data_IF_542484302178
#
_entry.id   IF_542484302178
#
_cell.length_a   1.000
_cell.length_b   1.000
_cell.length_c   1.000
_cell.angle_alpha   90.00
_cell.angle_beta   90.00
_cell.angle_gamma   90.00
#
_symmetry.space_group_name_H-M   'P 1'
#
loop_
_entity.id
_entity.type
_entity.pdbx_description
1 polymer ?
#
# COMPACT_ATOMS: atom_id res chain seq x y z
N UNK A 1 9.23 35.36 -29.92
CA UNK A 1 10.23 35.83 -28.93
C UNK A 1 8.89 36.60 -28.09
N UNK A 2 8.36 35.88 -27.19
CA UNK A 2 7.41 36.27 -26.01
C UNK A 2 7.59 35.48 -24.74
N UNK A 3 8.35 36.46 -23.59
CA UNK A 3 8.57 35.89 -22.44
C UNK A 3 7.52 35.33 -21.46
N UNK A 4 8.41 34.33 -20.82
CA UNK A 4 7.63 33.41 -19.19
C UNK A 4 7.14 34.62 -18.58
N UNK A 5 6.29 34.00 -17.77
CA UNK A 5 6.13 34.40 -16.25
C UNK A 5 5.12 34.02 -15.78
N UNK A 6 5.28 32.47 -15.21
CA UNK A 6 4.87 31.73 -14.16
C UNK A 6 5.08 32.15 -12.76
N UNK A 7 3.87 32.91 -12.28
CA UNK A 7 4.39 33.67 -10.67
C UNK A 7 4.00 32.49 -9.87
N UNK A 8 4.48 31.97 -9.28
CA UNK A 8 4.08 31.08 -8.21
C UNK A 8 4.23 32.01 -7.13
N UNK A 9 3.09 31.74 -6.17
CA UNK A 9 3.03 32.09 -5.09
C UNK A 9 1.67 31.95 -4.24
N UNK A 10 1.82 30.19 -3.96
CA UNK A 10 1.01 29.66 -3.04
C UNK A 10 1.64 29.90 -1.84
N UNK A 11 1.38 31.22 -0.85
CA UNK A 11 1.60 31.47 0.37
C UNK A 11 1.47 30.13 1.11
N UNK A 12 2.97 30.17 1.92
CA UNK A 12 2.76 28.78 2.69
C UNK A 12 3.07 29.83 3.84
N UNK A 13 1.42 29.68 4.51
CA UNK A 13 1.21 30.26 6.08
C UNK A 13 1.95 29.61 6.97
N UNK A 14 3.06 30.71 7.89
CA UNK A 14 3.81 30.19 8.58
C UNK A 14 2.90 29.54 9.62
N UNK A 15 3.51 28.11 10.21
CA UNK A 15 2.62 27.52 11.27
C UNK A 15 3.59 27.69 12.43
N UNK A 16 3.29 28.81 13.42
CA UNK A 16 3.83 28.91 14.71
C UNK A 16 3.23 27.94 15.69
N UNK A 17 4.84 27.29 16.44
CA UNK A 17 4.30 26.41 17.36
C UNK A 17 4.41 26.81 18.69
N UNK A 18 3.11 26.74 19.44
CA UNK A 18 3.48 26.72 20.80
C UNK A 18 2.98 25.88 21.44
N UNK A 19 3.84 25.29 22.17
CA UNK A 19 4.47 24.05 23.23
C UNK A 19 3.33 24.49 24.12
N UNK A 20 1.61 23.91 24.23
CA UNK A 20 1.01 23.78 25.43
C UNK A 20 -0.25 23.61 24.95
N UNK A 21 -1.24 22.18 24.56
CA UNK A 21 -2.38 22.38 25.04
C UNK A 21 -2.80 20.36 24.87
N UNK A 22 -3.75 19.60 25.70
CA UNK A 22 -3.97 18.17 25.61
C UNK A 22 -4.97 17.78 24.54
N UNK A 23 -5.36 18.95 23.78
CA UNK A 23 -6.96 18.70 22.99
C UNK A 23 -7.05 19.66 22.04
N UNK A 24 -6.17 19.88 21.08
CA UNK A 24 -5.97 21.06 19.37
C UNK A 24 -6.15 19.59 18.93
N UNK A 25 -8.21 20.02 18.73
CA UNK A 25 -8.48 19.88 17.59
C UNK A 25 -7.86 20.26 16.02
N UNK A 26 -7.80 19.71 15.03
CA UNK A 26 -6.92 20.61 14.28
C UNK A 26 -7.86 20.11 12.71
N UNK A 27 -8.77 21.54 12.14
CA UNK A 27 -9.47 21.22 10.99
C UNK A 27 -8.35 21.85 9.89
N UNK A 28 -8.25 21.22 8.85
CA UNK A 28 -8.14 21.82 7.70
C UNK A 28 -8.81 21.73 6.50
N UNK A 29 -8.68 22.40 5.92
CA UNK A 29 -10.04 22.75 4.54
C UNK A 29 -9.00 22.94 3.34
N UNK A 30 -9.28 21.73 2.68
CA UNK A 30 -8.41 21.57 1.13
C UNK A 30 -9.49 21.66 0.29
N UNK A 31 -9.30 22.22 -1.16
CA UNK A 31 -9.78 22.27 -2.15
C UNK A 31 -9.79 21.19 -2.52
N UNK A 32 -10.27 19.95 -2.58
CA UNK A 32 -10.24 18.60 -3.50
C UNK A 32 -11.69 18.57 -3.84
N UNK A 33 -12.10 17.72 -5.23
CA UNK A 33 -13.13 17.18 -5.65
C UNK A 33 -13.95 16.20 -4.29
N UNK A 34 -13.01 15.63 -3.49
CA UNK A 34 -13.56 14.20 -2.48
C UNK A 34 -14.12 14.85 -1.22
N UNK A 35 -14.11 16.19 -1.08
CA UNK A 35 -14.12 17.46 -0.19
C UNK A 35 -15.13 18.15 -0.27
N UNK A 36 -15.74 17.96 -1.76
CA UNK A 36 -16.79 19.18 -2.36
C UNK A 36 -18.09 18.70 -1.74
N UNK A 37 -18.50 17.23 -1.83
CA UNK A 37 -19.46 16.75 -1.51
C UNK A 37 -20.14 16.19 -0.27
N UNK A 38 -20.01 17.37 0.59
CA UNK A 38 -20.06 17.72 2.03
C UNK A 38 -19.42 16.65 2.75
N UNK A 39 -18.43 15.89 2.12
CA UNK A 39 -17.80 14.82 3.14
C UNK A 39 -17.03 15.67 3.85
N UNK A 40 -16.37 15.07 4.78
CA UNK A 40 -15.52 15.30 5.98
C UNK A 40 -15.07 14.34 6.73
N UNK A 41 -13.50 14.34 6.33
CA UNK A 41 -12.74 12.95 6.34
C UNK A 41 -12.27 13.70 8.37
N UNK A 42 -12.02 12.63 9.36
CA UNK A 42 -11.76 12.69 10.23
C UNK A 42 -10.95 11.96 10.56
N UNK A 43 -9.38 12.22 11.04
CA UNK A 43 -8.11 11.10 11.71
C UNK A 43 -8.71 11.47 13.10
N UNK A 44 -8.69 9.83 14.09
CA UNK A 44 -9.22 9.65 14.98
C UNK A 44 -7.93 8.54 16.18
N UNK A 45 -7.83 9.39 17.28
CA UNK A 45 -6.96 8.56 17.79
C UNK A 45 -7.49 7.32 18.41
N UNK A 46 -6.61 6.54 18.16
CA UNK A 46 -6.77 4.75 18.48
C UNK A 46 -7.48 4.61 19.85
N UNK A 47 -7.95 3.53 19.84
CA UNK A 47 -8.52 3.12 21.48
C UNK A 47 -7.78 2.58 22.43
N UNK A 48 -6.26 3.43 22.27
CA UNK A 48 -5.30 2.70 22.95
C UNK A 48 -4.44 4.33 23.57
N UNK A 49 -4.79 5.32 23.24
CA UNK A 49 -4.66 6.12 23.98
C UNK A 49 -4.49 6.96 24.90
N UNK A 50 -3.15 7.50 25.81
CA UNK A 50 -3.20 7.28 27.41
C UNK A 50 -4.21 8.32 27.90
N UNK A 51 -4.36 9.70 26.50
CA UNK A 51 -5.17 10.58 27.25
C UNK A 51 -6.96 9.82 27.11
N UNK A 52 -7.85 10.04 28.03
CA UNK A 52 -9.10 9.53 28.14
C UNK A 52 -9.97 10.73 28.16
N UNK A 53 -9.67 11.87 27.76
CA UNK A 53 -10.61 13.04 26.71
C UNK A 53 -10.47 12.72 25.69
N UNK A 54 -9.23 12.45 25.10
CA UNK A 54 -9.40 12.48 23.64
C UNK A 54 -10.02 11.03 22.88
N UNK A 55 -9.69 10.16 24.20
CA UNK A 55 -10.58 8.95 23.85
C UNK A 55 -12.12 9.01 23.76
N UNK A 56 -12.35 9.59 24.66
CA UNK A 56 -13.80 10.09 24.72
C UNK A 56 -14.69 10.61 24.04
N UNK A 57 -13.54 12.22 23.41
CA UNK A 57 -14.03 12.59 22.53
C UNK A 57 -14.48 12.16 21.06
N UNK A 58 -13.28 11.15 20.75
CA UNK A 58 -12.87 9.85 19.58
C UNK A 58 -14.45 8.92 19.46
N UNK A 59 -14.58 8.66 20.46
CA UNK A 59 -15.66 7.85 20.93
C UNK A 59 -17.09 8.47 20.32
N UNK A 60 -17.35 9.72 20.97
CA UNK A 60 -18.40 10.40 20.36
C UNK A 60 -18.49 10.97 19.22
N UNK A 61 -17.23 11.24 18.54
CA UNK A 61 -17.65 11.45 17.01
C UNK A 61 -17.55 10.25 16.52
N UNK A 62 -17.50 9.13 16.59
CA UNK A 62 -17.66 7.87 15.48
C UNK A 62 -19.25 7.06 15.92
N UNK A 63 -19.70 8.00 17.09
CA UNK A 63 -21.36 8.03 16.93
C UNK A 63 -22.19 8.52 15.62
N UNK A 64 -21.44 9.47 15.27
CA UNK A 64 -22.25 10.66 14.46
C UNK A 64 -21.49 9.85 12.87
N UNK A 65 -20.95 9.10 13.04
CA UNK A 65 -20.02 8.97 11.37
C UNK A 65 -21.05 7.96 10.67
N UNK A 66 -21.32 8.52 9.21
CA UNK A 66 -21.94 7.59 8.63
C UNK A 66 -20.78 6.27 8.34
N UNK A 67 -19.78 6.32 8.26
CA UNK A 67 -18.94 5.61 7.99
C UNK A 67 -17.41 5.39 9.00
N UNK A 68 -17.54 4.14 9.11
CA UNK A 68 -15.84 3.97 9.80
C UNK A 68 -14.81 3.29 8.68
N UNK A 69 -13.62 3.62 8.54
CA UNK A 69 -12.85 2.49 8.04
C UNK A 69 -11.96 2.37 8.77
N UNK A 70 -11.22 1.23 8.96
CA UNK A 70 -10.18 0.84 9.91
C UNK A 70 -9.17 -0.05 9.37
N UNK A 71 -7.88 0.77 9.68
CA UNK A 71 -7.01 0.76 9.18
C UNK A 71 -5.81 -0.07 9.90
N UNK A 72 -5.02 -0.83 9.37
CA UNK A 72 -4.20 -1.42 10.22
C UNK A 72 -3.09 -1.97 9.35
N UNK A 73 -1.92 -2.67 9.62
CA UNK A 73 -0.48 -3.21 9.41
C UNK A 73 -0.94 -4.68 9.37
N UNK A 74 -1.19 -5.03 7.90
CA UNK A 74 -1.27 -6.47 7.57
C UNK A 74 -0.25 -7.64 8.15
N UNK A 75 0.94 -7.29 9.13
CA UNK A 75 1.55 -7.99 9.94
C UNK A 75 0.75 -8.58 10.80
N UNK A 76 0.80 -9.84 10.90
CA UNK A 76 -0.34 -10.48 11.67
C UNK A 76 -1.95 -10.04 11.71
N UNK A 77 -2.46 -9.14 10.79
CA UNK A 77 -3.82 -8.24 10.99
C UNK A 77 -4.61 -9.55 11.22
N UNK A 78 -4.82 -10.61 10.57
CA UNK A 78 -5.81 -11.45 10.56
C UNK A 78 -5.83 -12.09 12.29
N UNK A 79 -4.77 -12.01 12.57
CA UNK A 79 -4.59 -12.49 14.10
C UNK A 79 -4.98 -11.59 15.33
N UNK A 80 -4.93 -10.22 14.64
CA UNK A 80 -4.79 -8.80 15.99
C UNK A 80 -6.18 -9.10 16.53
N UNK A 81 -6.49 -9.10 17.81
CA UNK A 81 -7.73 -9.14 18.72
C UNK A 81 -8.12 -7.41 18.84
N UNK A 82 -6.78 -6.91 18.64
CA UNK A 82 -7.36 -5.56 18.59
C UNK A 82 -7.97 -4.50 17.44
N UNK A 83 -6.95 -5.04 16.16
CA UNK A 83 -8.32 -4.71 15.17
C UNK A 83 -9.76 -5.90 15.07
N UNK A 84 -9.52 -6.99 15.64
CA UNK A 84 -10.77 -7.38 15.50
C UNK A 84 -11.84 -6.62 16.46
N UNK A 85 -11.43 -6.41 18.03
CA UNK A 85 -11.94 -5.55 18.85
C UNK A 85 -12.68 -4.35 18.05
N UNK A 86 -11.97 -3.32 17.53
CA UNK A 86 -12.15 -2.60 16.76
C UNK A 86 -13.24 -1.93 15.39
N UNK A 87 -12.79 -3.63 14.04
CA UNK A 87 -13.88 -3.66 13.34
C UNK A 87 -15.18 -4.01 13.97
N UNK A 88 -15.25 -4.73 15.02
CA UNK A 88 -16.62 -5.76 15.45
C UNK A 88 -17.33 -4.18 16.44
N UNK A 89 -16.33 -3.29 17.02
CA UNK A 89 -17.23 -1.89 17.41
C UNK A 89 -17.63 -0.84 16.23
N UNK A 90 -17.02 -0.99 15.39
CA UNK A 90 -17.28 -0.31 14.05
C UNK A 90 -18.82 -1.10 13.33
N UNK A 91 -19.11 -2.06 13.31
CA UNK A 91 -20.13 -2.88 13.30
C UNK A 91 -21.13 -2.59 13.98
N UNK A 92 -21.10 -3.22 15.10
CA UNK A 92 -22.07 -2.66 16.44
C UNK A 92 -22.55 -1.28 16.36
N UNK A 93 -21.60 -0.49 15.60
CA UNK A 93 -22.43 1.22 15.55
C UNK A 93 -23.47 1.35 14.68
N UNK A 94 -23.39 0.73 13.47
CA UNK A 94 -23.71 0.86 12.28
C UNK A 94 -24.50 -0.10 11.39
N UNK A 95 -24.18 -1.47 12.08
CA UNK A 95 -24.46 -2.99 10.91
C UNK A 95 -24.14 -2.78 9.68
N UNK A 96 -23.87 -1.81 9.06
CA UNK A 96 -23.50 -2.06 7.22
C UNK A 96 -22.38 -0.49 6.73
N UNK A 97 -21.55 -1.05 7.06
CA UNK A 97 -20.30 0.15 5.84
C UNK A 97 -18.75 0.25 6.72
N UNK A 98 -18.43 -0.75 7.40
CA UNK A 98 -17.45 -1.03 7.88
C UNK A 98 -16.44 -1.36 6.86
N UNK A 99 -15.15 -0.87 5.92
CA UNK A 99 -14.11 -0.71 5.43
C UNK A 99 -13.19 -1.53 5.84
N UNK A 100 -12.60 -2.83 5.82
CA UNK A 100 -11.19 -2.90 6.21
C UNK A 100 -9.92 -2.93 5.36
N UNK A 101 -8.83 -1.92 5.97
CA UNK A 101 -7.90 -1.42 4.80
C UNK A 101 -6.29 -2.24 5.77
N UNK A 102 -5.63 -2.71 5.10
CA UNK A 102 -4.76 -3.39 5.32
C UNK A 102 -3.28 -3.01 4.71
N UNK A 103 -2.11 -2.98 5.51
CA UNK A 103 -0.90 -2.07 4.92
C UNK A 103 0.18 -2.92 4.91
N UNK A 104 0.53 -2.99 3.66
CA UNK A 104 1.74 -4.06 3.33
C UNK A 104 3.02 -4.79 4.58
N UNK A 105 2.83 -5.87 4.90
CA UNK A 105 4.21 -6.65 5.27
C UNK A 105 3.70 -8.20 5.84
N UNK A 106 5.07 -9.34 5.64
CA UNK A 106 5.24 -10.87 4.99
C UNK A 106 4.40 -11.92 5.82
N UNK A 107 3.87 -12.77 4.81
CA UNK A 107 3.36 -14.30 5.51
C UNK A 107 2.37 -14.77 4.20
N UNK A 108 2.81 -16.04 3.51
CA UNK A 108 2.33 -16.76 2.45
C UNK A 108 1.71 -18.17 3.01
N UNK A 109 0.70 -18.16 1.97
CA UNK A 109 0.38 -19.62 1.89
C UNK A 109 -0.42 -19.50 0.60
N UNK A 110 -0.18 -20.71 -0.55
CA UNK A 110 0.00 -20.28 -1.97
C UNK A 110 -1.29 -21.27 -2.59
N UNK A 111 -1.72 -20.01 -3.12
CA UNK A 111 -3.11 -20.58 -4.63
C UNK A 111 -2.45 -21.35 -5.76
N UNK A 112 -2.94 -22.62 -5.89
CA UNK A 112 -2.08 -23.49 -6.80
C UNK A 112 -2.26 -23.14 -8.22
N UNK A 113 -2.86 -21.65 -8.93
CA UNK A 113 -2.60 -21.37 -9.99
C UNK A 113 -1.20 -20.45 -10.04
N UNK A 114 -1.11 -19.39 -8.56
CA UNK A 114 -0.23 -19.14 -8.83
C UNK A 114 1.41 -19.56 -8.43
N UNK A 115 0.63 -20.98 -7.93
CA UNK A 115 2.27 -22.21 -7.53
C UNK A 115 2.82 -22.32 -8.59
N UNK A 116 2.15 -22.81 -10.02
CA UNK A 116 2.31 -22.75 -10.82
C UNK A 116 2.81 -21.65 -11.90
N UNK A 117 2.99 -20.80 -11.80
CA UNK A 117 3.27 -19.01 -12.52
C UNK A 117 4.80 -19.19 -11.93
N UNK A 118 4.81 -19.50 -10.39
CA UNK A 118 6.29 -19.41 -9.62
C UNK A 118 7.00 -20.15 -10.10
N UNK A 119 6.72 -21.41 -10.18
CA UNK A 119 7.61 -22.59 -11.06
C UNK A 119 8.01 -22.63 -12.25
N UNK A 120 6.95 -22.08 -12.86
CA UNK A 120 7.58 -21.50 -14.25
C UNK A 120 8.74 -20.52 -14.23
N UNK A 121 8.19 -19.44 -13.49
CA UNK A 121 9.41 -18.14 -13.39
C UNK A 121 10.86 -18.79 -12.97
N UNK A 122 10.97 -19.72 -11.62
CA UNK A 122 11.73 -20.18 -11.46
C UNK A 122 12.62 -21.53 -12.09
N UNK A 123 12.06 -21.75 -13.04
CA UNK A 123 12.70 -22.83 -14.03
C UNK A 123 13.34 -21.28 -14.77
N UNK A 124 12.76 -20.61 -15.60
CA UNK A 124 13.75 -19.43 -16.35
C UNK A 124 14.38 -18.87 -15.55
N UNK A 125 14.58 -18.46 -14.36
CA UNK A 125 16.02 -17.60 -13.46
C UNK A 125 16.74 -19.07 -13.78
N UNK A 126 16.18 -20.24 -12.98
CA UNK A 126 17.47 -21.23 -12.69
C UNK A 126 18.01 -21.04 -14.30
N UNK A 127 17.51 -21.09 -15.73
CA UNK A 127 18.20 -21.35 -16.71
C UNK A 127 19.03 -20.09 -17.41
N UNK A 128 18.48 -18.74 -16.99
CA UNK A 128 19.00 -18.04 -17.35
C UNK A 128 20.40 -17.70 -16.11
N UNK A 129 20.19 -17.80 -14.96
CA UNK A 129 21.62 -18.35 -14.44
C UNK A 129 23.05 -18.70 -14.85
N UNK A 130 22.27 -20.25 -15.46
CA UNK A 130 23.43 -21.30 -15.99
C UNK A 130 23.29 -20.26 -16.92
N UNK A 131 23.48 -19.84 -17.91
CA UNK A 131 23.43 -18.78 -19.18
C UNK A 131 24.31 -18.20 -18.78
N UNK A 132 24.18 -17.49 -17.97
CA UNK A 132 25.12 -15.91 -17.24
C UNK A 132 26.34 -16.97 -16.78
N UNK A 133 26.38 -17.86 -16.01
CA UNK A 133 27.38 -18.95 -15.71
C UNK A 133 28.51 -19.22 -16.96
N UNK A 134 28.04 -19.79 -17.88
CA UNK A 134 28.32 -20.16 -19.08
C UNK A 134 28.82 -18.77 -19.84
N UNK A 135 28.12 -17.91 -20.30
CA UNK A 135 28.72 -16.69 -20.65
C UNK A 135 30.29 -15.75 -19.79
N UNK A 136 29.98 -16.36 -18.46
CA UNK A 136 31.68 -15.76 -17.82
C UNK A 136 32.45 -16.69 -17.98
N UNK A 137 32.19 -17.60 -18.18
CA UNK A 137 33.28 -18.92 -18.29
C UNK A 137 34.23 -18.80 -19.65
N UNK A 138 33.19 -18.17 -20.82
CA UNK A 138 33.78 -18.14 -22.52
C UNK A 138 34.47 -16.70 -22.09
N UNK A 139 33.89 -15.85 -21.52
CA UNK A 139 34.17 -14.54 -20.99
C UNK A 139 36.06 -14.65 -20.51
N UNK A 140 36.26 -15.31 -19.16
CA UNK A 140 36.95 -15.96 -19.10
C UNK A 140 38.72 -16.40 -19.85
N UNK A 141 37.77 -17.33 -20.61
CA UNK A 141 38.44 -18.51 -21.86
C UNK A 141 39.50 -17.28 -22.59
N UNK A 142 38.36 -16.96 -23.55
CA UNK A 142 38.66 -16.00 -24.76
C UNK A 142 39.88 -14.79 -23.74
N UNK A 143 39.42 -14.21 -22.79
CA UNK A 143 41.02 -13.68 -22.07
C UNK A 143 42.07 -14.12 -22.07
N UNK A 144 42.45 -15.28 -21.37
CA UNK A 144 43.50 -16.42 -21.44
C UNK A 144 43.87 -16.20 -22.81
N UNK A 145 42.85 -16.61 -23.46
CA UNK A 145 43.34 -16.73 -25.30
C UNK A 145 43.57 -15.68 -26.13
N UNK A 146 43.55 -14.34 -25.31
CA UNK A 146 43.52 -13.66 -26.04
C UNK A 146 42.96 -12.73 -27.16
N UNK A 147 41.64 -13.61 -27.18
CA UNK A 147 40.72 -13.02 -28.27
C UNK A 147 39.71 -12.26 -28.30
N UNK A 148 40.37 -10.79 -27.96
CA UNK A 148 40.06 -9.63 -27.78
C UNK A 148 38.29 -9.24 -28.77
N UNK A 149 38.44 -9.10 -29.80
CA UNK A 149 37.61 -9.55 -30.39
C UNK A 149 35.60 -10.48 -30.35
N UNK A 150 36.20 -11.48 -29.76
CA UNK A 150 35.21 -12.61 -29.36
C UNK A 150 34.32 -12.19 -27.95
N UNK A 151 35.34 -11.38 -27.11
CA UNK A 151 34.77 -10.77 -25.54
C UNK A 151 33.64 -9.48 -25.63
N UNK A 152 33.97 -8.55 -26.49
CA UNK A 152 32.58 -7.71 -27.03
C UNK A 152 31.31 -8.23 -26.99
N UNK A 153 31.10 -9.27 -27.65
CA UNK A 153 30.02 -9.79 -27.88
C UNK A 153 29.07 -10.63 -26.82
N UNK A 154 30.28 -11.55 -26.37
CA UNK A 154 29.73 -11.79 -24.83
C UNK A 154 29.08 -10.94 -23.81
N UNK A 155 29.95 -9.84 -23.62
CA UNK A 155 29.70 -8.61 -22.73
C UNK A 155 27.91 -8.12 -23.24
N UNK A 156 27.79 -8.12 -24.08
CA UNK A 156 26.49 -7.84 -24.32
C UNK A 156 25.27 -8.70 -24.22
N UNK A 157 26.05 -9.88 -24.74
CA UNK A 157 24.55 -10.93 -24.30
C UNK A 157 24.96 -11.63 -22.32
N UNK A 158 25.98 -10.86 -22.13
CA UNK A 158 25.85 -11.10 -20.21
C UNK A 158 24.77 -9.77 -19.98
N UNK A 159 24.69 -8.73 -20.00
CA UNK A 159 23.91 -7.69 -19.90
C UNK A 159 22.97 -8.27 -20.50
N UNK A 160 22.02 -8.65 -21.73
CA UNK A 160 20.97 -8.82 -21.43
C UNK A 160 20.62 -9.92 -21.10
N UNK A 161 21.22 -10.61 -20.37
CA UNK A 161 20.72 -11.85 -19.56
C UNK A 161 20.46 -11.24 -18.28
N UNK A 162 21.41 -10.42 -17.61
CA UNK A 162 20.65 -9.71 -16.69
C UNK A 162 19.87 -9.26 -16.46
N UNK A 163 19.56 -8.31 -17.69
CA UNK A 163 18.41 -7.39 -17.87
C UNK A 163 16.87 -8.31 -17.46
N UNK A 164 16.75 -9.57 -18.33
CA UNK A 164 16.41 -10.50 -17.98
C UNK A 164 15.57 -11.28 -17.16
N UNK A 165 17.01 -10.98 -16.25
CA UNK A 165 17.11 -11.79 -15.09
C UNK A 165 15.74 -10.78 -13.72
N UNK A 166 16.30 -9.50 -14.10
CA UNK A 166 15.74 -8.43 -13.13
C UNK A 166 14.14 -8.63 -13.40
N UNK A 167 14.08 -8.37 -14.63
CA UNK A 167 12.83 -8.90 -15.24
C UNK A 167 11.81 -9.56 -15.00
N UNK A 168 12.43 -10.94 -15.05
CA UNK A 168 11.56 -11.99 -14.28
C UNK A 168 11.37 -11.91 -12.60
N UNK A 169 12.75 -11.58 -12.03
CA UNK A 169 12.75 -11.01 -10.65
C UNK A 169 11.57 -10.36 -10.14
N UNK A 170 11.02 -8.98 -10.90
CA UNK A 170 10.16 -8.03 -10.44
C UNK A 170 8.72 -8.71 -10.71
N UNK A 171 8.74 -9.85 -11.94
CA UNK A 171 7.76 -10.52 -12.39
C UNK A 171 7.32 -11.50 -11.51
N UNK A 172 8.46 -11.90 -10.93
CA UNK A 172 8.18 -12.88 -9.53
C UNK A 172 7.51 -12.36 -8.16
N UNK A 173 7.81 -11.27 -7.99
CA UNK A 173 7.65 -9.92 -6.54
C UNK A 173 5.77 -10.06 -6.87
N UNK A 174 5.88 -9.22 -8.02
CA UNK A 174 4.59 -8.76 -7.99
C UNK A 174 3.56 -9.75 -8.09
N UNK A 175 3.75 -11.06 -8.80
CA UNK A 175 2.74 -12.16 -8.56
C UNK A 175 2.60 -12.63 -6.52
N UNK A 176 3.48 -12.49 -6.21
CA UNK A 176 3.77 -13.02 -4.42
C UNK A 176 2.98 -12.13 -3.48
N UNK A 177 2.92 -10.75 -4.28
CA UNK A 177 2.61 -9.11 -3.17
C UNK A 177 0.75 -9.73 -4.10
N UNK A 178 0.41 -10.24 -4.93
CA UNK A 178 -0.88 -9.97 -5.67
C UNK A 178 -1.36 -11.28 -4.88
N UNK A 179 -1.16 -12.39 -4.85
CA UNK A 179 -1.29 -13.51 -3.65
C UNK A 179 -1.63 -13.71 -2.78
N UNK A 180 -0.45 -12.68 -2.05
CA UNK A 180 -0.63 -12.52 -0.53
C UNK A 180 -1.66 -10.83 -0.05
N UNK A 181 -1.44 -10.51 -0.70
CA UNK A 181 -2.86 -9.59 -0.50
C UNK A 181 -4.24 -10.22 -0.79
N UNK A 182 -4.29 -11.23 -1.85
CA UNK A 182 -5.70 -11.83 -1.99
C UNK A 182 -6.13 -12.63 -1.27
N UNK A 183 -5.19 -13.42 -0.04
CA UNK A 183 -5.17 -13.80 0.66
C UNK A 183 -5.73 -13.46 1.72
N UNK A 184 -4.98 -12.30 2.36
CA UNK A 184 -5.25 -11.28 3.46
C UNK A 184 -6.83 -11.22 3.43
N UNK A 185 -6.85 -10.39 2.06
CA UNK A 185 -8.62 -9.97 2.04
C UNK A 185 -9.96 -11.12 2.13
N UNK A 186 -9.29 -12.03 1.72
CA UNK A 186 -10.00 -12.97 1.95
C UNK A 186 -10.50 -13.58 3.35
N UNK A 187 -8.92 -14.28 4.14
CA UNK A 187 -8.84 -14.39 5.05
C UNK A 187 -9.97 -13.25 5.96
N UNK A 188 -9.55 -11.95 6.30
CA UNK A 188 -10.10 -11.04 6.73
C UNK A 188 -11.72 -10.58 6.17
N UNK A 189 -12.18 -11.10 5.25
CA UNK A 189 -13.37 -10.98 5.11
C UNK A 189 -14.41 -12.65 5.45
N UNK A 190 -13.63 -13.41 5.76
CA UNK A 190 -14.44 -14.62 6.44
C UNK A 190 -13.94 -14.23 8.04
N UNK A 191 -13.08 -13.71 8.28
CA UNK A 191 -13.12 -13.24 9.94
C UNK A 191 -14.44 -12.47 9.92
N UNK A 192 -14.64 -11.07 9.41
CA UNK A 192 -15.74 -10.46 9.21
C UNK A 192 -16.85 -11.00 9.60
N UNK A 193 -16.85 -12.00 8.46
CA UNK A 193 -18.42 -12.87 8.36
C UNK A 193 -18.56 -13.64 9.90
N UNK A 194 -17.44 -13.90 10.21
CA UNK A 194 -17.83 -15.16 11.02
C UNK A 194 -18.18 -14.31 12.36
N UNK A 195 -17.40 -13.16 12.16
CA UNK A 195 -17.65 -12.29 13.72
C UNK A 195 -18.83 -11.72 13.69
N UNK A 196 -19.26 -11.39 12.86
CA UNK A 196 -20.13 -10.39 12.41
C UNK A 196 -22.02 -10.63 12.02
N UNK A 197 -21.74 -11.82 11.38
CA UNK A 197 -22.79 -12.45 10.72
C UNK A 197 -23.58 -11.85 9.96
N UNK A 198 -22.98 -10.67 9.04
CA UNK A 198 -22.96 -10.38 7.93
C UNK A 198 -22.64 -10.89 6.69
N UNK A 199 -24.34 -11.16 5.88
CA UNK A 199 -24.05 -11.54 4.77
C UNK A 199 -23.61 -11.13 3.77
N UNK A 200 -23.13 -9.57 3.73
CA UNK A 200 -22.60 -8.21 2.82
C UNK A 200 -21.19 -8.49 2.43
N UNK A 201 -20.46 -8.98 3.61
CA UNK A 201 -19.23 -8.40 3.89
C UNK A 201 -18.30 -7.59 3.88
N UNK A 202 -17.85 -7.08 4.57
CA UNK A 202 -16.85 -6.00 4.66
C UNK A 202 -15.93 -6.18 3.58
N UNK A 203 -16.48 -4.58 2.48
CA UNK A 203 -14.90 -4.24 1.96
C UNK A 203 -13.41 -4.45 2.60
N UNK A 204 -12.70 -4.98 1.76
CA UNK A 204 -11.52 -5.20 1.96
C UNK A 204 -10.32 -4.84 1.49
N UNK A 205 -9.54 -3.77 1.64
CA UNK A 205 -8.34 -3.28 0.69
C UNK A 205 -7.09 -3.55 1.31
N UNK A 206 -6.30 -3.77 0.12
CA UNK A 206 -4.50 -4.07 0.76
C UNK A 206 -4.00 -3.05 -0.09
N UNK A 207 -3.91 -1.43 0.91
CA UNK A 207 -3.15 -0.53 0.52
C UNK A 207 -1.19 -0.24 0.66
N UNK A 208 -0.69 0.14 -0.11
CA UNK A 208 0.54 0.28 -0.35
C UNK A 208 0.46 1.97 -0.21
N UNK A 209 1.07 2.70 0.72
CA UNK A 209 0.89 4.56 0.42
C UNK A 209 2.07 4.57 0.09
N UNK A 210 3.20 4.18 0.49
CA UNK A 210 4.62 4.35 0.23
C UNK A 210 4.96 4.50 -1.15
N UNK A 211 4.05 2.61 -1.85
CA UNK A 211 4.64 3.05 -3.25
C UNK A 211 3.76 3.40 -4.20
N UNK A 212 2.47 3.98 -3.95
CA UNK A 212 1.49 5.46 -4.42
C UNK A 212 2.34 6.76 -4.30
N UNK A 213 3.23 6.87 -3.45
CA UNK A 213 3.57 8.06 -3.63
C UNK A 213 5.19 8.15 -4.20
N UNK A 214 5.65 6.77 -4.58
CA UNK A 214 6.97 6.82 -5.07
C UNK A 214 6.39 6.94 -6.68
N UNK A 215 4.99 6.52 -6.88
CA UNK A 215 4.58 6.71 -8.52
C UNK A 215 4.45 8.49 -8.95
N UNK A 216 3.71 8.50 -7.42
CA UNK A 216 3.03 10.47 -7.55
C UNK A 216 4.33 11.19 -8.12
N UNK A 217 5.71 11.11 -7.20
CA UNK A 217 6.75 11.63 -6.73
C UNK A 217 7.68 11.85 -8.36
N UNK A 218 7.62 10.43 -8.86
CA UNK A 218 8.42 9.98 -9.93
C UNK A 218 9.39 9.09 -9.37
N UNK A 219 9.89 8.55 -10.30
CA UNK A 219 11.16 7.55 -9.67
C UNK A 219 12.42 7.57 -10.67
N UNK A 220 13.47 7.08 -10.64
CA UNK A 220 14.29 6.93 -11.65
C UNK A 220 14.55 5.01 -11.79
N UNK A 221 14.35 5.19 -12.88
CA UNK A 221 14.65 3.88 -13.36
C UNK A 221 15.93 3.22 -13.66
N UNK A 222 16.55 4.19 -13.49
CA UNK A 222 18.21 3.35 -13.52
C UNK A 222 18.51 3.03 -12.11
N UNK A 223 18.04 3.20 -11.07
CA UNK A 223 18.12 3.21 -9.93
C UNK A 223 16.86 2.00 -9.25
N UNK A 224 17.47 1.06 -9.01
CA UNK A 224 16.77 -0.52 -8.54
C UNK A 224 16.29 -0.37 -6.90
N UNK A 225 16.59 0.39 -6.77
CA UNK A 225 15.90 0.94 -4.91
C UNK A 225 14.69 1.65 -5.14
N UNK A 226 14.50 2.86 -6.12
CA UNK A 226 13.86 3.52 -6.23
C UNK A 226 12.57 3.46 -7.44
N UNK A 227 12.70 1.81 -7.87
CA UNK A 227 11.86 1.49 -9.28
C UNK A 227 10.68 0.95 -8.23
N UNK A 228 9.42 1.77 -8.25
CA UNK A 228 8.25 0.45 -7.03
C UNK A 228 8.34 -0.92 -7.26
N UNK A 229 8.13 -1.59 -6.99
CA UNK A 229 7.77 -3.18 -6.65
C UNK A 229 6.30 -3.41 -6.96
N UNK A 230 5.77 -2.40 -7.11
CA UNK A 230 4.22 -2.74 -7.56
C UNK A 230 3.68 -1.29 -8.56
N UNK A 231 2.58 -1.82 -9.42
CA UNK A 231 2.16 -1.06 -10.28
C UNK A 231 0.97 -0.15 -9.86
N UNK A 232 0.69 0.71 -10.04
CA UNK A 232 -0.24 2.17 -9.17
C UNK A 232 -1.73 1.66 -8.54
N UNK A 233 -2.17 0.66 -9.77
CA UNK A 233 -3.51 -0.37 -9.79
C UNK A 233 -3.10 -1.77 -8.69
N UNK A 234 -1.98 -1.83 -8.12
CA UNK A 234 -1.59 -3.11 -7.43
C UNK A 234 -1.57 -2.30 -5.93
N UNK A 235 -1.19 -1.06 -5.79
CA UNK A 235 -1.53 -0.69 -4.51
C UNK A 235 -3.00 -0.46 -4.05
N UNK A 236 -3.59 -0.74 -4.60
CA UNK A 236 -5.27 -0.53 -4.11
C UNK A 236 -5.58 0.68 -3.68
N UNK A 237 -5.28 1.60 -3.50
CA UNK A 237 -4.98 3.28 -3.51
C UNK A 237 -6.17 3.55 -4.41
N UNK A 238 -6.10 3.13 -5.81
CA UNK A 238 -7.01 3.80 -6.49
C UNK A 238 -8.33 3.30 -5.89
N UNK A 239 -8.36 2.61 -6.09
CA UNK A 239 -9.78 0.83 -5.60
C UNK A 239 -10.36 1.44 -4.62
N UNK A 240 -10.00 2.15 -3.40
CA UNK A 240 -9.69 2.28 -2.08
C UNK A 240 -10.56 3.88 -2.55
N UNK A 241 -10.16 5.06 -3.03
CA UNK A 241 -10.46 5.85 -3.36
C UNK A 241 -12.12 5.97 -4.32
N UNK A 242 -11.73 4.53 -5.62
CA UNK A 242 -13.01 4.71 -6.00
C UNK A 242 -14.27 3.69 -5.01
N UNK A 243 -13.77 3.00 -4.11
CA UNK A 243 -14.93 2.66 -3.49
C UNK A 243 -15.41 3.53 -2.40
N UNK A 244 -14.83 4.71 -2.52
CA UNK A 244 -15.33 6.24 -1.32
C UNK A 244 -15.92 6.99 -2.27
N UNK A 245 -15.77 7.33 -3.49
CA UNK A 245 -16.50 7.83 -4.16
C UNK A 245 -17.71 7.39 -4.68
N UNK A 246 -18.08 6.23 -4.73
CA UNK A 246 -18.90 5.16 -5.34
C UNK A 246 -19.65 5.31 -4.02
N UNK A 247 -19.94 5.58 -2.69
CA UNK A 247 -20.76 5.57 -1.14
C UNK A 247 -22.02 6.49 -1.49
N UNK A 248 -23.23 6.22 -1.52
CA UNK A 248 -24.15 7.46 -1.43
C UNK A 248 -24.21 8.21 -0.59
N UNK A 249 -23.57 9.36 -1.09
CA UNK A 249 -24.09 10.81 -0.11
C UNK A 249 -25.35 11.15 0.10
N UNK A 250 -25.95 10.88 1.57
CA UNK A 250 -27.32 10.67 2.23
C UNK A 250 -26.93 12.06 3.08
N UNK A 251 -26.72 13.01 2.02
CA UNK A 251 -27.04 15.01 2.48
C UNK A 251 -25.74 15.25 3.60
N UNK A 252 -25.26 14.56 4.36
CA UNK A 252 -24.03 14.91 5.40
C UNK A 252 -23.39 14.21 5.66
N UNK A 253 -22.40 13.16 4.51
CA UNK A 253 -21.42 11.89 4.58
C UNK A 253 -20.71 12.63 5.88
N UNK A 254 -20.54 12.31 6.90
CA UNK A 254 -19.22 12.41 8.06
C UNK A 254 -18.51 10.78 7.47
N UNK A 255 -17.36 10.57 7.06
CA UNK A 255 -16.68 9.81 6.65
C UNK A 255 -15.62 9.45 8.26
N UNK A 256 -15.20 8.83 9.07
CA UNK A 256 -14.90 8.50 10.15
C UNK A 256 -13.39 7.74 9.54
N UNK A 257 -11.98 7.93 9.63
CA UNK A 257 -11.03 7.10 9.12
C UNK A 257 -9.98 6.85 10.72
N UNK A 258 -10.61 5.43 11.30
CA UNK A 258 -10.33 5.34 12.47
C UNK A 258 -8.75 4.73 11.67
N UNK A 259 -7.53 5.34 12.01
CA UNK A 259 -6.12 5.22 11.30
C UNK A 259 -6.05 4.94 12.78
N UNK A 260 -5.42 3.54 12.85
CA UNK A 260 -4.14 2.74 13.80
C UNK A 260 -2.58 3.51 14.01
N UNK A 261 -2.38 4.21 14.36
CA UNK A 261 -0.66 4.63 14.82
C UNK A 261 -0.35 3.64 15.47
N UNK A 262 -0.28 2.19 15.09
CA UNK A 262 0.61 1.34 15.72
C UNK A 262 1.91 1.90 15.44
N UNK A 263 2.46 2.94 16.75
CA UNK A 263 3.48 2.71 17.19
C UNK A 263 4.70 3.02 16.24
N UNK A 264 4.98 4.44 15.20
CA UNK A 264 6.38 4.36 15.19
C UNK A 264 7.30 4.45 15.78
N UNK A 265 8.06 3.03 16.15
CA UNK A 265 9.05 2.86 16.08
C UNK A 265 9.60 1.94 15.24
N UNK A 266 10.60 1.82 14.75
CA UNK A 266 11.64 1.11 14.02
C UNK A 266 10.94 1.32 12.24
N UNK A 267 12.27 1.82 11.61
CA UNK A 267 13.87 1.83 11.83
C UNK A 267 13.81 3.59 11.04
#
# INVERSE_FOLDING_TARGET
MARRRFVSNQALKKISFSNTTPSLKRRVYLKRTILQENLSIADIPGGSDVNQIRMQNASRYLQSCHMTIVVAKMDSIVNDLSFQRQYMDAYRRRCSGSSLNAENSSALTSDPAVEEKLSVIAQKLASIEKKIQITLNNIGRNKIEGNIKAIKPLKKDKERLILRKNALGKERKVLLIAARNKQIAAALGANYRENTGDLSNAAVFCVSNLMCMRHLRGYDKTNEDSDPTMTVEQTQIPALCSYIYGLPSRGESLISLIMFELSSRLC
#
